data_IF_085272660564
#
_entry.id   IF_085272660564
#
_cell.length_a   1.000
_cell.length_b   1.000
_cell.length_c   1.000
_cell.angle_alpha   90.00
_cell.angle_beta   90.00
_cell.angle_gamma   90.00
#
_symmetry.space_group_name_H-M   'P 1'
#
loop_
_entity.id
_entity.type
_entity.pdbx_description
1 polymer ?
#
# COMPACT_ATOMS: atom_id res chain seq x y z
N UNK A 1 -19.98 -5.84 -15.52
CA UNK A 1 -19.12 -5.45 -14.41
C UNK A 1 -17.84 -5.05 -14.43
N UNK A 2 -17.64 -3.72 -15.50
CA UNK A 2 -15.68 -3.75 -15.87
C UNK A 2 -15.09 -3.08 -14.40
N UNK A 3 -14.24 -4.26 -14.08
CA UNK A 3 -14.14 -3.94 -12.71
C UNK A 3 -12.63 -3.57 -13.27
N UNK A 4 -12.23 -2.08 -12.33
CA UNK A 4 -11.50 -0.82 -12.25
C UNK A 4 -9.53 -2.21 -12.14
N UNK A 5 -8.80 -2.03 -12.94
CA UNK A 5 -7.84 -2.70 -12.85
C UNK A 5 -7.11 -2.67 -11.25
N UNK A 6 -7.10 -1.02 -11.00
CA UNK A 6 -6.37 -1.21 -9.42
C UNK A 6 -7.33 -1.75 -8.62
N UNK A 7 -8.38 -2.57 -8.57
CA UNK A 7 -9.51 -2.76 -7.68
C UNK A 7 -8.69 -4.60 -7.76
N UNK A 8 -8.25 -5.18 -8.96
CA UNK A 8 -7.81 -6.48 -8.83
C UNK A 8 -6.67 -6.67 -8.26
N UNK A 9 -5.48 -5.77 -8.48
CA UNK A 9 -3.90 -5.50 -7.80
C UNK A 9 -4.29 -5.52 -6.14
N UNK A 10 -5.35 -4.84 -5.59
CA UNK A 10 -5.74 -4.65 -4.27
C UNK A 10 -6.48 -6.02 -3.91
N UNK A 11 -7.50 -6.62 -4.21
CA UNK A 11 -7.57 -7.76 -4.13
C UNK A 11 -6.37 -8.63 -3.88
N UNK A 12 -5.69 -8.81 -4.61
CA UNK A 12 -4.86 -9.89 -5.32
C UNK A 12 -3.99 -10.02 -3.93
N UNK A 13 -3.35 -8.82 -3.88
CA UNK A 13 -2.47 -8.19 -2.37
C UNK A 13 -3.41 -9.22 -1.21
N UNK A 14 -4.39 -8.62 -0.69
CA UNK A 14 -4.91 -9.39 0.35
C UNK A 14 -5.07 -11.12 0.05
N UNK A 15 -5.32 -11.52 -0.40
CA UNK A 15 -5.15 -12.83 -0.65
C UNK A 15 -3.99 -13.64 -0.50
N UNK A 16 -2.85 -13.36 -1.35
CA UNK A 16 -1.68 -13.57 -1.03
C UNK A 16 -1.03 -13.30 0.14
N UNK A 17 -1.16 -12.00 1.27
CA UNK A 17 -1.24 -11.77 2.68
C UNK A 17 -1.80 -12.74 3.08
N UNK A 18 -2.89 -12.71 3.12
CA UNK A 18 -4.03 -14.45 3.81
C UNK A 18 -3.29 -15.55 3.21
N UNK A 19 -3.01 -15.91 2.61
CA UNK A 19 -2.29 -17.07 2.28
C UNK A 19 -0.92 -17.04 3.00
N UNK A 20 -0.22 -16.29 3.20
CA UNK A 20 0.99 -16.30 3.51
C UNK A 20 0.64 -16.76 5.12
N UNK A 21 -0.28 -15.64 6.01
CA UNK A 21 -0.78 -16.19 7.56
C UNK A 21 -1.25 -17.73 7.26
N UNK A 22 -1.67 -18.31 5.87
CA UNK A 22 -2.04 -19.69 6.83
C UNK A 22 -1.30 -20.49 6.31
N UNK A 23 -0.68 -20.06 5.40
CA UNK A 23 0.69 -21.37 5.43
C UNK A 23 1.76 -20.98 6.19
N UNK A 24 2.50 -19.74 7.30
CA UNK A 24 2.40 -19.77 8.68
C UNK A 24 1.76 -20.73 9.67
N UNK A 25 0.33 -20.65 10.06
CA UNK A 25 -0.19 -21.22 10.65
C UNK A 25 -0.38 -22.66 10.74
N UNK A 26 -0.32 -23.16 9.27
CA UNK A 26 -0.31 -24.11 8.71
C UNK A 26 1.12 -24.94 9.73
N UNK A 27 2.30 -24.26 9.58
CA UNK A 27 3.54 -24.92 10.18
C UNK A 27 4.09 -24.90 11.44
N UNK A 28 3.42 -23.96 12.01
CA UNK A 28 2.94 -23.49 13.60
C UNK A 28 1.94 -24.82 14.60
N UNK A 29 1.04 -25.68 13.80
CA UNK A 29 0.09 -26.29 14.40
C UNK A 29 0.30 -27.99 13.66
N UNK A 30 0.95 -27.86 12.96
CA UNK A 30 1.26 -29.05 12.16
C UNK A 30 1.75 -30.06 13.10
N UNK A 31 1.35 -31.12 13.37
CA UNK A 31 2.08 -32.41 14.21
C UNK A 31 3.52 -33.18 13.66
N UNK A 32 3.98 -32.93 14.59
CA UNK A 32 5.72 -33.17 14.80
C UNK A 32 5.91 -34.60 14.12
N UNK A 33 4.75 -35.04 14.61
CA UNK A 33 5.52 -36.45 13.93
C UNK A 33 5.21 -37.02 12.48
N UNK A 34 4.60 -36.33 11.79
CA UNK A 34 3.92 -36.70 10.49
C UNK A 34 5.22 -36.25 9.51
N UNK A 35 5.67 -37.12 8.42
CA UNK A 35 6.16 -36.37 7.81
C UNK A 35 5.64 -35.72 6.81
N UNK A 36 5.91 -34.29 6.38
CA UNK A 36 5.76 -32.88 5.78
C UNK A 36 6.91 -32.61 4.91
N UNK A 37 5.81 -32.00 3.83
CA UNK A 37 7.31 -31.52 2.64
C UNK A 37 7.16 -29.93 3.09
N UNK A 38 7.96 -29.77 4.40
CA UNK A 38 8.46 -28.41 4.68
C UNK A 38 9.03 -27.71 3.17
N UNK A 39 9.98 -28.09 2.31
CA UNK A 39 10.28 -27.00 1.72
C UNK A 39 9.04 -26.64 0.74
N UNK A 40 7.82 -27.12 0.36
CA UNK A 40 6.65 -27.04 -0.39
C UNK A 40 6.14 -25.60 0.57
N UNK A 41 5.99 -25.99 2.30
CA UNK A 41 5.36 -25.14 2.54
C UNK A 41 5.84 -23.93 2.89
N UNK A 42 7.31 -23.84 2.93
CA UNK A 42 8.20 -22.84 3.40
C UNK A 42 8.33 -21.73 1.83
N UNK A 43 8.21 -22.76 0.56
CA UNK A 43 8.26 -22.25 -0.19
C UNK A 43 6.95 -21.14 -0.88
N UNK A 44 5.47 -21.70 0.03
CA UNK A 44 4.44 -21.12 -0.54
C UNK A 44 4.41 -20.12 0.23
N UNK A 45 4.71 -20.04 1.30
CA UNK A 45 4.97 -18.83 2.30
C UNK A 45 5.66 -17.81 2.26
N UNK A 46 6.87 -17.86 1.61
CA UNK A 46 8.21 -16.84 0.69
C UNK A 46 7.30 -16.34 -0.34
N UNK A 47 6.97 -17.18 -1.45
CA UNK A 47 6.48 -16.50 -2.49
C UNK A 47 5.03 -15.71 -1.90
N UNK A 48 3.79 -15.93 -1.40
CA UNK A 48 3.06 -15.41 -0.89
C UNK A 48 3.47 -14.50 -0.42
N UNK A 49 4.06 -13.94 0.98
CA UNK A 49 4.61 -12.82 1.40
C UNK A 49 5.11 -12.09 0.65
N UNK A 50 6.21 -12.32 0.11
CA UNK A 50 7.24 -11.34 -0.88
C UNK A 50 5.96 -11.04 -2.56
N UNK A 51 5.29 -11.99 -2.84
CA UNK A 51 4.25 -11.43 -3.79
C UNK A 51 3.55 -10.79 -3.43
N UNK A 52 2.69 -10.51 -2.01
CA UNK A 52 2.15 -9.72 -1.49
C UNK A 52 2.91 -8.64 -1.28
N UNK A 53 3.93 -8.26 -0.90
CA UNK A 53 4.85 -7.17 -0.98
C UNK A 53 4.66 -6.37 -2.25
N UNK A 54 5.08 -7.11 -3.56
CA UNK A 54 5.01 -6.76 -4.63
C UNK A 54 3.94 -6.20 -5.17
N UNK A 55 3.11 -6.69 -4.84
CA UNK A 55 1.29 -6.47 -5.26
C UNK A 55 0.95 -4.98 -4.54
N UNK A 56 1.28 -4.85 -3.20
CA UNK A 56 1.65 -3.16 -2.63
C UNK A 56 2.24 -2.13 -3.42
N UNK A 57 3.36 -2.53 -3.70
CA UNK A 57 4.33 -1.76 -4.62
C UNK A 57 4.04 -1.10 -5.93
N UNK A 58 2.68 -2.54 -6.83
CA UNK A 58 2.22 -2.28 -7.89
C UNK A 58 0.98 -0.93 -7.69
N UNK A 59 0.58 -1.49 -6.51
CA UNK A 59 -0.99 -0.79 -6.04
C UNK A 59 -0.48 1.16 -6.57
N UNK A 60 0.65 1.15 -5.51
CA UNK A 60 1.48 2.46 -5.88
C UNK A 60 1.52 2.61 -7.35
N UNK A 61 2.76 2.45 -7.81
CA UNK A 61 2.63 2.18 -9.56
C UNK A 61 2.15 2.46 -10.05
N UNK A 62 0.37 1.53 -10.11
CA UNK A 62 -0.61 1.93 -11.23
C UNK A 62 -1.65 3.54 -11.07
N UNK A 63 -1.13 4.04 -9.85
CA UNK A 63 -1.63 5.11 -9.76
C UNK A 63 -0.76 6.49 -10.39
N UNK A 64 0.42 6.12 -10.15
CA UNK A 64 1.41 7.15 -11.18
C UNK A 64 1.25 6.60 -12.56
N UNK A 65 1.28 6.02 -12.90
CA UNK A 65 0.19 5.10 -13.91
C UNK A 65 -0.87 6.13 -14.57
N UNK A 66 -1.85 6.29 -13.89
CA UNK A 66 -2.91 7.00 -13.80
C UNK A 66 -2.97 8.90 -14.16
N UNK A 67 -1.41 9.15 -13.37
CA UNK A 67 -1.48 10.75 -12.87
C UNK A 67 -0.44 10.91 -14.42
N UNK A 68 0.18 10.28 -15.00
CA UNK A 68 1.30 10.14 -15.98
C UNK A 68 0.93 9.65 -17.60
N UNK A 69 -0.80 10.00 -17.69
CA UNK A 69 -1.08 9.01 -18.70
C UNK A 69 -0.01 9.11 -20.75
N UNK A 70 0.10 10.56 -20.68
CA UNK A 70 1.25 11.04 -21.69
C UNK A 70 2.54 10.60 -21.56
N UNK A 71 2.80 10.04 -20.88
CA UNK A 71 4.38 9.81 -20.79
C UNK A 71 4.34 8.11 -20.82
N UNK A 72 4.25 7.72 -21.96
CA UNK A 72 4.78 6.69 -22.33
C UNK A 72 5.77 6.17 -21.90
N UNK A 73 7.35 6.39 -21.80
CA UNK A 73 8.45 5.90 -21.28
C UNK A 73 8.68 5.50 -19.97
N UNK A 74 7.46 6.47 -19.21
CA UNK A 74 7.90 6.39 -17.24
C UNK A 74 6.43 5.10 -17.46
N UNK A 75 5.83 4.79 -17.79
CA UNK A 75 5.12 3.95 -18.05
C UNK A 75 5.64 2.20 -18.19
N UNK A 76 6.11 2.32 -19.47
CA UNK A 76 7.27 1.57 -19.59
C UNK A 76 8.19 1.04 -18.70
N UNK A 77 9.09 1.95 -18.35
CA UNK A 77 9.66 1.65 -17.57
C UNK A 77 9.58 1.18 -16.04
N UNK A 78 8.29 1.81 -15.47
CA UNK A 78 7.25 1.06 -14.67
C UNK A 78 6.65 -0.68 -14.64
N UNK A 79 6.31 -0.70 -15.62
CA UNK A 79 6.40 -2.15 -16.26
C UNK A 79 7.10 -3.10 -15.73
N UNK A 80 8.56 -2.80 -16.35
CA UNK A 80 9.53 -3.38 -16.78
C UNK A 80 10.25 -3.86 -15.52
N UNK A 81 10.03 -2.63 -14.44
CA UNK A 81 10.40 -2.55 -12.80
C UNK A 81 9.42 -3.69 -12.31
N UNK A 82 8.07 -3.67 -12.11
CA UNK A 82 7.28 -4.31 -11.64
C UNK A 82 7.52 -5.66 -12.11
N UNK A 83 7.95 -6.04 -13.15
CA UNK A 83 8.28 -7.33 -14.05
C UNK A 83 9.13 -8.19 -13.02
N UNK A 84 10.58 -7.17 -13.45
CA UNK A 84 11.65 -7.97 -12.98
C UNK A 84 11.72 -7.80 -11.51
N UNK A 85 10.58 -7.10 -10.64
CA UNK A 85 10.16 -7.59 -8.86
C UNK A 85 10.06 -8.95 -8.40
N UNK A 86 8.81 -8.88 -9.47
CA UNK A 86 8.11 -10.45 -9.96
C UNK A 86 9.17 -11.36 -9.86
N UNK A 87 10.08 -11.75 -11.14
CA UNK A 87 11.37 -12.28 -11.45
C UNK A 87 11.98 -12.79 -10.16
N UNK A 88 12.11 -11.68 -9.38
CA UNK A 88 13.41 -11.93 -8.19
C UNK A 88 12.73 -12.36 -7.15
N UNK A 89 11.19 -12.43 -6.71
CA UNK A 89 10.72 -13.30 -5.94
C UNK A 89 10.50 -14.95 -6.57
N UNK A 90 9.81 -14.63 -7.87
CA UNK A 90 9.89 -16.44 -7.84
C UNK A 90 11.34 -17.04 -8.25
N UNK A 91 12.54 -16.78 -8.42
CA UNK A 91 13.92 -17.01 -8.02
C UNK A 91 13.53 -17.43 -6.51
N UNK A 92 13.83 -16.61 -5.46
CA UNK A 92 13.60 -16.59 -4.37
C UNK A 92 13.23 -17.56 -3.61
N UNK A 93 11.63 -17.72 -3.92
CA UNK A 93 10.72 -18.64 -3.75
C UNK A 93 10.84 -20.40 -4.53
N UNK A 94 11.82 -20.36 -5.28
CA UNK A 94 12.18 -21.61 -5.57
C UNK A 94 13.72 -22.39 -5.43
N UNK A 95 14.45 -21.11 -4.67
CA UNK A 95 16.02 -21.46 -3.89
C UNK A 95 15.66 -21.83 -2.51
N UNK A 96 14.66 -21.76 -1.86
CA UNK A 96 14.40 -21.70 -0.76
C UNK A 96 13.79 -23.03 -0.20
N UNK A 97 14.64 -24.18 0.78
CA UNK A 97 15.02 -25.72 0.98
C UNK A 97 14.70 -25.31 2.65
N UNK A 98 13.57 -26.18 3.19
CA UNK A 98 13.70 -26.86 4.52
C UNK A 98 13.76 -28.45 4.57
N UNK A 99 14.21 -29.14 5.08
CA UNK A 99 14.18 -30.26 5.54
C UNK A 99 13.23 -30.76 7.16
N UNK A 100 12.50 -31.49 6.94
CA UNK A 100 11.74 -32.38 8.13
C UNK A 100 12.46 -33.21 9.05
N UNK A 101 12.72 -32.61 10.26
CA UNK A 101 13.47 -32.91 11.39
C UNK A 101 12.54 -33.81 12.22
N UNK A 102 12.73 -35.08 12.59
CA UNK A 102 12.09 -35.87 13.06
C UNK A 102 11.85 -35.67 14.74
N UNK A 103 11.09 -35.57 15.27
CA UNK A 103 10.29 -34.91 16.34
C UNK A 103 10.58 -33.61 16.94
N UNK A 104 11.55 -33.22 15.50
CA UNK A 104 11.20 -31.37 15.80
C UNK A 104 10.25 -30.57 15.00
N UNK A 105 9.72 -31.16 14.08
CA UNK A 105 9.12 -30.74 12.51
C UNK A 105 9.84 -30.07 11.37
N UNK A 106 9.64 -29.09 11.04
CA UNK A 106 10.51 -28.44 9.97
C UNK A 106 11.61 -27.47 10.75
N UNK A 107 12.38 -28.36 10.04
CA UNK A 107 13.86 -27.06 10.47
C UNK A 107 14.25 -25.68 9.66
N UNK A 108 14.81 -25.16 10.22
CA UNK A 108 15.02 -23.53 9.58
C UNK A 108 15.31 -23.22 8.09
N UNK A 109 14.20 -22.60 7.44
CA UNK A 109 14.14 -22.96 6.10
C UNK A 109 15.64 -22.08 5.40
N UNK A 110 16.31 -22.85 4.06
CA UNK A 110 17.89 -22.32 4.01
C UNK A 110 17.33 -21.34 2.54
N UNK A 111 17.81 -20.33 2.49
CA UNK A 111 17.69 -19.01 1.29
C UNK A 111 18.79 -18.44 1.24
N UNK A 112 19.26 -18.19 -0.04
CA UNK A 112 20.20 -17.07 0.00
C UNK A 112 19.99 -15.82 0.46
N UNK A 113 20.58 -15.45 1.42
CA UNK A 113 20.38 -13.89 2.81
C UNK A 113 20.83 -12.87 2.11
N UNK A 114 21.53 -12.86 0.37
CA UNK A 114 22.21 -11.85 -0.02
C UNK A 114 20.44 -11.47 -0.88
N UNK A 115 20.11 -12.93 -1.62
CA UNK A 115 19.26 -12.56 -2.64
C UNK A 115 17.63 -11.91 -1.77
N UNK A 116 17.79 -12.06 -0.52
CA UNK A 116 16.27 -11.17 0.04
C UNK A 116 16.67 -10.21 0.47
N UNK A 117 17.79 -10.03 0.82
CA UNK A 117 18.04 -8.72 0.87
C UNK A 117 18.53 -7.76 -0.42
N UNK A 118 18.74 -8.08 -1.57
CA UNK A 118 18.47 -7.96 -2.99
C UNK A 118 17.03 -7.65 -3.49
N UNK A 119 16.09 -8.42 -2.77
CA UNK A 119 14.80 -8.27 -3.21
C UNK A 119 14.20 -7.11 -2.16
N UNK A 120 14.82 -6.68 -1.13
CA UNK A 120 14.03 -6.18 -0.01
C UNK A 120 14.44 -4.35 -0.89
N UNK A 121 16.03 -4.08 -0.82
CA UNK A 121 16.53 -3.14 -1.30
C UNK A 121 16.02 -2.95 -2.74
N UNK A 122 15.40 -3.40 -3.94
CA UNK A 122 14.64 -3.49 -5.10
C UNK A 122 13.79 -2.65 -4.76
N UNK A 123 12.43 -3.30 -3.46
CA UNK A 123 11.39 -2.67 -3.35
C UNK A 123 11.41 -1.72 -3.19
N UNK A 124 12.20 -1.51 -2.00
CA UNK A 124 12.62 0.18 -1.47
C UNK A 124 12.93 0.91 -2.29
N UNK A 125 13.78 0.15 -3.46
CA UNK A 125 14.25 1.91 -4.96
C UNK A 125 13.02 1.86 -5.73
N UNK A 126 11.97 1.19 -5.86
CA UNK A 126 11.22 0.62 -6.42
C UNK A 126 9.75 1.68 -6.09
N UNK A 127 9.42 1.37 -5.09
CA UNK A 127 8.39 2.45 -4.26
C UNK A 127 9.14 3.81 -4.12
N UNK A 128 10.42 4.05 -3.35
CA UNK A 128 10.63 5.33 -3.87
C UNK A 128 10.75 6.39 -4.60
N UNK A 129 11.28 5.31 -6.07
CA UNK A 129 10.97 5.96 -6.97
C UNK A 129 9.66 6.49 -7.74
N UNK A 130 8.75 5.43 -7.41
CA UNK A 130 6.91 5.79 -7.68
C UNK A 130 6.58 6.81 -6.64
N UNK A 131 7.62 6.84 -5.54
CA UNK A 131 6.80 8.11 -4.32
C UNK A 131 7.62 9.30 -5.01
N UNK A 132 8.67 9.42 -5.17
CA UNK A 132 9.73 10.59 -6.26
C UNK A 132 8.72 11.05 -7.45
N UNK A 133 8.17 9.96 -8.15
CA UNK A 133 7.42 10.54 -9.35
C UNK A 133 5.80 11.36 -9.27
N UNK A 134 5.31 10.98 -8.57
CA UNK A 134 4.51 11.49 -7.65
C UNK A 134 4.50 12.72 -6.66
N UNK A 135 5.61 12.85 -6.26
CA UNK A 135 6.43 14.22 -5.41
C UNK A 135 6.31 15.12 -6.08
N UNK A 136 7.25 14.61 -7.34
CA UNK A 136 7.17 15.87 -8.69
C UNK A 136 6.09 16.63 -9.01
N UNK A 137 5.38 15.59 -9.86
CA UNK A 137 3.96 15.90 -10.19
C UNK A 137 3.30 16.80 -9.32
N UNK A 138 3.05 16.40 -8.37
CA UNK A 138 2.40 17.50 -7.00
C UNK A 138 3.39 18.89 -6.85
N UNK A 139 4.36 19.13 -6.64
CA UNK A 139 4.58 20.10 -7.24
C UNK A 139 4.76 20.82 -7.55
N UNK A 140 5.28 20.09 -9.30
CA UNK A 140 4.96 20.88 -10.48
C UNK A 140 3.21 21.35 -10.48
N UNK A 141 2.57 20.75 -10.37
CA UNK A 141 0.66 20.88 -10.22
C UNK A 141 0.92 21.96 -9.17
N UNK A 142 1.04 21.77 -8.79
CA UNK A 142 1.17 23.33 -7.08
C UNK A 142 1.61 24.38 -7.45
N UNK A 143 2.87 24.43 -8.24
CA UNK A 143 3.38 25.70 -8.93
C UNK A 143 3.02 26.25 -9.94
N UNK A 144 2.36 25.44 -10.86
CA UNK A 144 1.14 26.21 -12.23
C UNK A 144 -0.22 26.93 -11.17
N UNK A 145 -0.62 26.30 -9.77
CA UNK A 145 -2.04 26.92 -9.32
C UNK A 145 -1.83 28.07 -8.79
N UNK A 146 -0.66 27.92 -8.30
CA UNK A 146 -0.21 29.59 -8.30
C UNK A 146 -0.46 30.59 -9.45
N UNK A 147 -0.38 30.47 -10.38
CA UNK A 147 -1.13 31.07 -11.83
C UNK A 147 -2.59 31.02 -12.20
N UNK A 148 -3.28 30.39 -11.64
CA UNK A 148 -4.56 29.73 -12.23
C UNK A 148 -5.33 29.31 -10.85
N UNK A 149 -6.83 30.15 -11.85
CA UNK A 149 -7.61 30.40 -10.28
C UNK A 149 -8.78 28.71 -10.61
N UNK A 150 -8.57 28.07 -10.79
CA UNK A 150 -9.16 26.44 -11.24
C UNK A 150 -8.93 25.77 -9.47
N UNK A 151 -9.69 25.71 -8.19
CA UNK A 151 -9.11 25.77 -7.09
C UNK A 151 -10.01 24.58 -6.83
N UNK A 152 -11.33 23.57 -7.47
CA UNK A 152 -11.72 23.08 -6.80
C UNK A 152 -11.53 21.04 -7.13
N UNK A 153 -11.37 21.09 -8.56
CA UNK A 153 -10.86 19.76 -8.88
C UNK A 153 -9.23 19.52 -8.40
N UNK A 154 -8.38 20.25 -8.20
CA UNK A 154 -7.31 20.27 -7.47
C UNK A 154 -6.98 20.26 -6.10
N UNK A 155 -7.74 20.78 -5.01
CA UNK A 155 -7.20 20.21 -3.79
C UNK A 155 -8.01 18.62 -3.71
N UNK A 156 -9.31 18.16 -4.39
CA UNK A 156 -9.50 16.54 -4.22
C UNK A 156 -8.33 15.47 -4.70
N UNK A 157 -7.66 15.57 -5.95
CA UNK A 157 -6.54 15.64 -6.09
C UNK A 157 -5.58 15.32 -5.05
N UNK A 158 -4.95 16.51 -4.63
CA UNK A 158 -3.81 16.88 -3.58
C UNK A 158 -3.85 16.45 -2.05
N UNK A 159 -5.27 16.30 -1.50
CA UNK A 159 -5.66 15.67 -0.55
C UNK A 159 -5.35 13.79 -0.95
N UNK A 160 -5.55 13.71 -1.76
CA UNK A 160 -5.53 12.05 -2.11
C UNK A 160 -4.00 11.59 -1.82
N UNK A 161 -3.60 12.52 -2.85
CA UNK A 161 -1.90 12.44 -3.21
C UNK A 161 -0.81 12.35 -1.91
N UNK A 162 -1.48 13.32 -0.96
CA UNK A 162 -0.79 13.50 0.36
C UNK A 162 -0.80 12.13 1.37
N UNK A 163 -2.52 12.11 1.29
CA UNK A 163 -2.52 10.93 2.27
C UNK A 163 -1.88 9.45 1.57
N UNK A 164 -1.53 9.21 0.39
CA UNK A 164 -1.04 8.24 -0.32
C UNK A 164 0.45 8.15 0.29
N UNK A 165 0.94 9.50 -0.32
CA UNK A 165 2.30 9.89 0.57
C UNK A 165 2.74 8.99 1.95
N UNK A 166 1.64 9.78 2.96
CA UNK A 166 1.47 9.48 4.20
C UNK A 166 2.36 7.94 4.29
N UNK A 167 1.40 7.24 3.48
CA UNK A 167 1.54 5.80 3.71
C UNK A 167 2.69 5.28 3.42
N UNK A 168 3.01 5.91 2.01
CA UNK A 168 4.39 5.09 1.39
C UNK A 168 5.42 5.49 2.83
N UNK A 169 5.58 6.84 3.31
CA UNK A 169 6.29 6.47 4.33
C UNK A 169 6.60 5.79 5.14
N UNK A 170 5.67 5.38 5.81
CA UNK A 170 5.31 4.16 6.87
C UNK A 170 5.67 2.63 6.25
N UNK A 171 5.60 2.38 4.90
CA UNK A 171 6.08 1.26 3.77
C UNK A 171 7.81 1.44 4.21
N UNK A 172 7.71 2.66 3.94
CA UNK A 172 9.09 2.88 3.62
C UNK A 172 10.27 2.43 5.09
N UNK A 173 9.39 3.46 6.09
CA UNK A 173 10.39 3.14 7.29
C UNK A 173 10.12 1.12 8.19
N UNK A 174 9.06 0.93 7.58
CA UNK A 174 8.63 -0.78 7.93
C UNK A 174 10.21 -1.86 6.90
N UNK A 175 10.11 -1.32 5.65
CA UNK A 175 11.21 -1.73 4.49
C UNK A 175 12.32 -1.63 5.10
N UNK A 176 12.78 -0.31 5.41
CA UNK A 176 14.17 -0.09 5.90
C UNK A 176 14.27 -0.89 7.23
N UNK A 177 13.41 -1.17 8.30
CA UNK A 177 13.76 -1.87 9.64
C UNK A 177 13.83 -3.48 9.89
N UNK A 178 12.56 -3.76 8.20
CA UNK A 178 13.14 -5.07 8.16
C UNK A 178 14.77 -5.33 7.47
N UNK A 179 15.34 -4.67 6.41
CA UNK A 179 16.39 -4.78 6.23
C UNK A 179 17.51 -4.70 7.08
N UNK A 180 17.21 -3.65 8.30
CA UNK A 180 18.53 -3.50 9.44
C UNK A 180 18.45 -5.01 10.16
N UNK A 181 17.07 -5.93 10.57
CA UNK A 181 16.83 -7.05 11.05
C UNK A 181 17.27 -7.87 10.28
N UNK A 182 17.65 -8.47 9.00
CA UNK A 182 18.59 -9.11 8.21
C UNK A 182 19.68 -8.98 8.35
N UNK A 183 19.83 -7.42 8.45
CA UNK A 183 21.74 -7.39 8.19
C UNK A 183 22.36 -7.88 9.54
N UNK A 184 21.20 -7.69 10.76
CA UNK A 184 22.08 -7.88 12.30
C UNK A 184 21.86 -9.24 12.70
N UNK A 185 21.28 -10.12 11.62
CA UNK A 185 21.34 -11.40 11.62
C UNK A 185 20.90 -11.58 12.75
N UNK A 186 19.71 -11.18 13.37
CA UNK A 186 18.60 -12.05 14.03
C UNK A 186 18.44 -13.67 14.33
N UNK A 187 18.18 -13.89 15.16
CA UNK A 187 17.29 -15.24 14.90
C UNK A 187 16.45 -15.96 13.90
N UNK A 188 16.66 -17.02 13.12
CA UNK A 188 15.68 -17.15 12.30
C UNK A 188 13.86 -17.10 12.71
N UNK A 189 13.71 -17.80 14.05
CA UNK A 189 12.43 -17.76 14.60
C UNK A 189 11.92 -16.01 14.97
N UNK A 190 12.84 -15.31 15.21
CA UNK A 190 12.41 -14.12 15.75
C UNK A 190 12.26 -12.92 14.57
N UNK A 191 12.80 -13.59 13.50
CA UNK A 191 13.14 -12.73 12.04
C UNK A 191 12.27 -13.23 11.09
N UNK A 192 11.33 -14.12 11.29
CA UNK A 192 10.10 -14.76 10.81
C UNK A 192 8.96 -14.34 10.94
N UNK A 193 8.95 -14.03 12.68
CA UNK A 193 7.50 -13.18 13.47
C UNK A 193 7.44 -12.00 12.83
N UNK A 194 8.71 -11.37 13.19
CA UNK A 194 9.21 -9.90 12.17
C UNK A 194 8.30 -9.47 11.34
N UNK A 195 9.20 -10.03 10.23
CA UNK A 195 8.80 -9.66 9.09
C UNK A 195 7.14 -10.45 8.84
N UNK A 196 6.21 -11.20 9.49
CA UNK A 196 4.95 -11.30 8.98
C UNK A 196 4.52 -10.18 9.54
N UNK A 197 4.49 -9.88 10.30
CA UNK A 197 4.05 -8.44 11.18
C UNK A 197 4.05 -7.42 10.12
N UNK A 198 5.40 -6.84 9.80
CA UNK A 198 6.11 -5.68 8.93
C UNK A 198 5.37 -6.00 7.87
N UNK A 199 5.10 -7.16 6.99
CA UNK A 199 3.95 -7.50 5.90
C UNK A 199 2.22 -6.67 6.07
N UNK A 200 2.36 -7.71 7.20
CA UNK A 200 0.94 -7.45 7.83
C UNK A 200 0.56 -6.13 7.58
N UNK A 201 1.28 -5.02 8.18
CA UNK A 201 1.15 -3.50 8.94
C UNK A 201 1.47 -2.61 7.32
N UNK A 202 2.17 -3.50 6.09
CA UNK A 202 2.14 -2.74 5.05
C UNK A 202 1.29 -3.48 3.97
N UNK A 203 0.54 -4.35 4.46
CA UNK A 203 -0.55 -4.61 3.38
C UNK A 203 -1.66 -4.03 4.10
N UNK A 204 -2.13 -3.58 5.17
CA UNK A 204 -2.72 -3.10 6.08
C UNK A 204 -2.93 -1.11 5.15
N UNK A 205 -2.05 -0.87 5.13
CA UNK A 205 -1.23 0.54 4.56
C UNK A 205 -1.70 0.91 3.31
N UNK A 206 -1.57 -0.03 2.32
CA UNK A 206 -1.53 -0.39 0.65
C UNK A 206 -3.35 -0.23 0.94
N UNK A 207 -3.76 -0.99 1.55
CA UNK A 207 -5.18 -1.27 1.80
C UNK A 207 -6.16 -0.25 1.98
N UNK A 208 -5.77 0.64 3.25
CA UNK A 208 -6.26 2.14 3.50
C UNK A 208 -5.86 3.15 2.21
N UNK A 209 -4.85 3.21 1.70
CA UNK A 209 -4.28 4.09 0.68
C UNK A 209 -5.37 3.97 -0.46
N UNK A 210 -6.08 2.53 -1.00
CA UNK A 210 -6.76 1.95 -2.02
C UNK A 210 -8.09 2.52 -1.64
N UNK A 211 -8.64 2.28 -0.48
CA UNK A 211 -10.22 2.76 -0.21
C UNK A 211 -10.14 3.94 -0.45
N UNK A 212 -9.45 5.08 0.41
CA UNK A 212 -9.18 6.73 0.56
C UNK A 212 -9.50 7.06 -0.99
N UNK A 213 -8.55 6.60 -1.93
CA UNK A 213 -8.80 6.99 -3.24
C UNK A 213 -10.22 6.40 -3.76
N UNK A 214 -10.54 5.29 -3.65
CA UNK A 214 -12.62 4.81 -3.96
C UNK A 214 -13.06 5.85 -3.42
N UNK A 215 -13.16 6.17 -2.20
CA UNK A 215 -14.01 6.72 -1.58
C UNK A 215 -13.98 8.30 -2.02
N UNK A 216 -13.13 8.95 -2.35
CA UNK A 216 -12.70 10.09 -3.21
C UNK A 216 -13.85 10.11 -4.72
N UNK A 217 -12.80 9.28 -5.20
CA UNK A 217 -13.83 8.77 -6.93
C UNK A 217 -15.21 8.41 -7.17
N UNK A 218 -15.97 8.42 -5.49
CA UNK A 218 -17.01 7.64 -5.60
C UNK A 218 -17.91 9.43 -5.20
N UNK A 219 -17.51 9.98 -4.00
CA UNK A 219 -17.79 10.88 -3.73
C UNK A 219 -17.80 12.30 -4.73
N UNK A 220 -16.85 12.74 -5.73
CA UNK A 220 -16.91 12.96 -7.37
C UNK A 220 -17.68 12.52 -8.20
N UNK A 221 -18.01 11.38 -8.01
CA UNK A 221 -19.08 11.00 -9.34
C UNK A 221 -20.78 11.50 -9.02
N UNK A 222 -20.69 11.31 -7.22
CA UNK A 222 -22.15 11.40 -7.20
C UNK A 222 -22.35 12.73 -7.10
N UNK A 223 -21.07 13.82 -6.78
CA UNK A 223 -21.30 15.14 -6.72
C UNK A 223 -21.29 15.56 -8.20
N UNK A 224 -21.09 15.21 -9.56
CA UNK A 224 -21.19 14.96 -10.79
C UNK A 224 -22.58 14.30 -11.10
N UNK A 225 -23.23 13.86 -10.70
CA UNK A 225 -24.89 12.96 -10.80
C UNK A 225 -25.93 13.53 -10.35
N UNK A 226 -25.29 14.19 -9.39
CA UNK A 226 -26.49 15.11 -8.51
C UNK A 226 -26.59 16.32 -9.34
N UNK A 227 -25.93 16.97 -10.45
CA UNK A 227 -26.03 18.30 -10.94
C UNK A 227 -25.92 17.39 -12.74
N UNK A 228 -27.18 17.22 -12.94
CA UNK A 228 -27.04 16.74 -14.42
C UNK A 228 -27.49 17.31 -15.25
N UNK A 229 -27.89 18.49 -14.98
CA UNK A 229 -27.93 20.23 -16.16
C UNK A 229 -27.03 21.33 -15.53
N UNK A 230 -25.95 21.38 -16.65
CA UNK A 230 -25.92 22.62 -17.52
C UNK A 230 -25.19 22.74 -18.32
N UNK A 231 -26.33 22.16 -19.41
CA UNK A 231 -25.34 22.16 -20.98
C UNK A 231 -24.62 23.50 -21.40
N UNK A 232 -23.63 23.44 -21.74
CA UNK A 232 -22.94 24.37 -22.93
C UNK A 232 -23.92 25.27 -23.10
N UNK A 233 -22.82 26.66 -22.23
CA UNK A 233 -23.36 28.07 -23.11
C UNK A 233 -22.00 29.00 -22.71
N UNK A 234 -21.12 29.54 -23.12
CA UNK A 234 -20.41 30.79 -22.47
C UNK A 234 -21.42 31.59 -22.45
N UNK A 235 -21.00 32.01 -21.46
CA UNK A 235 -21.42 33.63 -20.75
C UNK A 235 -21.17 34.06 -19.80
N UNK A 236 -20.60 35.03 -19.39
CA UNK A 236 -19.85 35.91 -18.35
C UNK A 236 -20.37 35.38 -16.94
N UNK A 237 -20.14 35.14 -15.60
CA UNK A 237 -20.57 35.36 -14.38
C UNK A 237 -20.67 36.43 -14.13
N UNK A 238 -22.24 37.01 -13.37
CA UNK A 238 -21.90 38.54 -12.47
C UNK A 238 -21.34 38.01 -11.18
N UNK A 239 -20.56 38.75 -10.94
CA UNK A 239 -20.35 38.85 -9.09
C UNK A 239 -21.81 39.55 -8.46
N UNK A 240 -22.02 38.36 -7.84
CA UNK A 240 -23.29 38.62 -6.37
C UNK A 240 -22.00 39.49 -5.15
N UNK A 241 -22.64 40.76 -5.16
CA UNK A 241 -22.51 41.66 -4.23
C UNK A 241 -23.45 40.79 -3.52
N UNK A 242 -23.90 40.71 -2.00
CA UNK A 242 -24.71 40.93 -0.93
C UNK A 242 -24.04 40.90 0.36
N UNK A 243 -24.09 42.40 1.19
CA UNK A 243 -23.34 42.09 2.08
C UNK A 243 -24.20 41.14 3.39
N UNK A 244 -23.99 40.89 4.49
CA UNK A 244 -24.31 40.00 5.24
C UNK A 244 -23.27 39.29 6.24
N UNK A 245 -22.78 40.24 7.09
CA UNK A 245 -21.71 39.94 8.31
C UNK A 245 -22.68 38.82 9.01
N UNK A 246 -22.47 37.85 9.20
CA UNK A 246 -22.59 36.60 10.43
C UNK A 246 -21.69 35.85 10.75
N UNK A 247 -20.62 36.39 11.96
CA UNK A 247 -19.93 35.03 12.45
C UNK A 247 -20.05 33.98 12.56
N UNK A 248 -19.70 32.79 12.20
CA UNK A 248 -19.83 31.91 12.84
C UNK A 248 -18.63 30.64 12.44
N UNK A 249 -17.81 30.77 14.04
CA UNK A 249 -16.68 30.02 14.62
C UNK A 249 -16.58 29.31 15.04
N UNK A 250 -16.18 28.46 14.12
CA UNK A 250 -15.58 26.95 14.21
C UNK A 250 -14.73 26.39 15.06
N UNK A 251 -15.47 26.02 16.40
CA UNK A 251 -14.22 25.53 17.69
C UNK A 251 -14.21 24.09 17.51
N UNK A 252 -12.93 24.22 17.46
CA UNK A 252 -12.62 22.21 17.63
C UNK A 252 -12.85 21.96 19.61
N UNK A 253 -13.63 20.86 18.86
CA UNK A 253 -13.92 20.16 20.32
C UNK A 253 -13.12 18.73 20.61
N UNK A 254 -11.78 18.85 21.44
CA UNK A 254 -10.87 17.90 22.07
C UNK A 254 -11.35 17.89 23.54
N UNK A 255 -11.71 16.37 23.54
CA UNK A 255 -11.50 16.29 25.39
C UNK A 255 -12.82 16.00 25.78
N UNK A 256 -13.36 14.73 26.30
CA UNK A 256 -12.51 13.58 26.84
C UNK A 256 -13.02 12.88 27.64
N UNK A 257 -12.62 11.50 27.95
CA UNK A 257 -13.01 10.22 28.79
C UNK A 257 -12.61 11.04 29.97
N UNK A 258 -14.63 11.02 30.76
CA UNK A 258 -14.30 10.89 32.17
C UNK A 258 -15.76 10.12 32.07
N UNK A 259 -15.60 8.96 33.20
CA UNK A 259 -16.52 8.35 34.01
C UNK A 259 -16.61 8.39 35.20
N UNK A 260 -17.37 8.70 36.31
CA UNK A 260 -17.52 8.22 37.57
C UNK A 260 -19.36 7.83 37.81
N UNK A 261 -19.56 6.78 38.03
CA UNK A 261 -19.78 6.49 39.29
C UNK A 261 -20.84 7.78 40.41
N UNK A 262 -21.99 6.76 40.22
CA UNK A 262 -22.50 6.24 41.46
C UNK A 262 -24.54 6.32 41.64
N UNK A 263 -25.06 5.66 42.41
CA UNK A 263 -25.87 5.35 43.42
C UNK A 263 -27.48 6.05 43.26
N UNK A 264 -28.61 5.66 43.71
CA UNK A 264 -29.14 4.76 44.20
C UNK A 264 -30.78 4.87 44.06
N UNK A 265 -31.46 3.95 43.97
CA UNK A 265 -32.70 4.06 44.87
C UNK A 265 -33.08 2.71 44.60
#
# INVERSE_FOLDING_TARGET
MKLKLPMIFYLLNKYFFLGALISGQIQDNHDKSRPMNCTASFRAAVFLGNMSLGLAGANLGIRTIAIWPRNKPIIVALAVLMAGHWALILTLAVGTKSEHIPNLGCGPPQFSQSLLIAILIYSLCFDTLICGLNWFKLRAQAQLLLHRSKKTAFELTQVVLLQGLNYFVIAFLINVSTIIMLVVNVSPPTFSTYIAVAEGVISIVACRAVRSLSNVLTNAADISSAYPSLGHSTSTIPVPQNNRSEDFNYRYDQKSIVHPVRQTS
#
